data_IF_600971697135
#
_entry.id   IF_600971697135
#
_cell.length_a   1.000
_cell.length_b   1.000
_cell.length_c   1.000
_cell.angle_alpha   90.00
_cell.angle_beta   90.00
_cell.angle_gamma   90.00
#
_symmetry.space_group_name_H-M   'P 1'
#
loop_
_entity.id
_entity.type
_entity.pdbx_description
1 polymer ?
#
# COMPACT_ATOMS: atom_id res chain seq x y z
N UNK A 1 -3.09 -12.11 50.45
CA UNK A 1 -4.02 -13.24 49.49
C UNK A 1 -2.82 -13.70 48.75
N UNK A 2 -2.57 -15.05 48.68
CA UNK A 2 -2.00 -15.76 47.83
C UNK A 2 -1.82 -15.63 46.39
N UNK A 3 -0.89 -15.63 45.38
CA UNK A 3 -0.81 -15.46 43.92
C UNK A 3 -1.24 -17.07 43.47
N UNK A 4 -1.95 -17.50 42.31
CA UNK A 4 -2.42 -18.80 42.45
C UNK A 4 -0.82 -19.33 41.51
N UNK A 5 -0.62 -20.59 41.82
CA UNK A 5 0.28 -20.98 41.36
C UNK A 5 -0.12 -21.56 39.66
N UNK A 6 1.06 -21.12 38.87
CA UNK A 6 0.63 -21.51 37.14
C UNK A 6 0.76 -23.27 37.23
N UNK A 7 0.27 -23.79 36.62
CA UNK A 7 -0.08 -25.07 35.70
C UNK A 7 1.49 -25.46 34.91
N UNK A 8 2.02 -26.70 34.75
CA UNK A 8 3.06 -26.84 33.60
C UNK A 8 1.96 -27.27 32.55
N UNK A 9 2.47 -26.60 31.51
CA UNK A 9 2.04 -27.60 30.07
C UNK A 9 2.50 -28.53 29.91
N UNK A 10 1.87 -29.67 29.62
CA UNK A 10 1.95 -31.02 29.30
C UNK A 10 2.49 -30.76 27.53
N UNK A 11 3.92 -31.15 27.88
CA UNK A 11 4.55 -31.82 26.17
C UNK A 11 4.07 -32.74 25.47
N UNK A 12 3.64 -32.25 24.54
CA UNK A 12 2.90 -32.92 23.05
C UNK A 12 4.06 -33.14 22.62
N UNK A 13 4.62 -34.12 22.35
CA UNK A 13 5.87 -34.86 21.43
C UNK A 13 4.71 -35.28 20.17
N UNK A 14 4.68 -34.92 19.20
CA UNK A 14 4.63 -36.03 18.03
C UNK A 14 4.26 -34.84 16.75
N UNK A 15 5.58 -34.20 16.28
CA UNK A 15 5.87 -33.62 14.91
C UNK A 15 6.83 -34.40 14.33
N UNK A 16 6.39 -34.88 13.65
CA UNK A 16 7.32 -35.63 12.46
C UNK A 16 6.99 -34.42 11.01
N UNK A 17 7.98 -33.88 10.56
CA UNK A 17 8.34 -33.35 9.63
C UNK A 17 8.21 -34.21 8.71
N UNK A 18 7.17 -34.39 7.61
CA UNK A 18 6.77 -34.69 5.97
C UNK A 18 8.16 -34.21 4.86
N UNK A 19 9.19 -35.03 4.73
CA UNK A 19 9.86 -34.83 3.51
C UNK A 19 8.93 -33.69 2.55
N UNK A 20 9.90 -32.97 1.63
CA UNK A 20 9.53 -32.18 0.30
C UNK A 20 9.36 -33.30 -0.59
N UNK A 21 8.27 -33.33 -1.09
CA UNK A 21 8.37 -34.02 -2.38
C UNK A 21 9.03 -33.23 -3.62
N UNK A 22 10.19 -34.38 -3.99
CA UNK A 22 10.88 -34.13 -4.90
C UNK A 22 9.52 -33.97 -5.76
N UNK A 23 9.66 -32.91 -7.23
CA UNK A 23 8.90 -32.92 -8.19
C UNK A 23 9.80 -32.98 -9.36
N UNK A 24 9.33 -34.41 -10.30
CA UNK A 24 10.08 -34.66 -11.51
C UNK A 24 11.02 -33.19 -12.47
N UNK A 25 12.20 -33.60 -12.50
CA UNK A 25 13.16 -32.86 -13.58
C UNK A 25 13.31 -33.97 -14.54
N UNK A 26 11.94 -33.77 -15.39
CA UNK A 26 12.54 -34.48 -16.60
C UNK A 26 11.54 -33.35 -17.40
N UNK A 27 12.16 -33.04 -18.64
CA UNK A 27 12.19 -32.14 -19.78
C UNK A 27 12.67 -30.43 -19.45
N UNK A 28 13.69 -30.28 -19.45
CA UNK A 28 14.79 -28.99 -20.06
C UNK A 28 16.36 -29.32 -20.93
N UNK A 29 15.93 -30.80 -21.18
CA UNK A 29 17.41 -31.15 -22.53
C UNK A 29 16.56 -30.91 -23.44
N UNK A 30 16.64 -30.02 -24.36
CA UNK A 30 16.37 -30.14 -25.63
C UNK A 30 16.41 -28.42 -26.58
N UNK A 31 17.01 -27.90 -26.01
CA UNK A 31 17.58 -26.30 -26.58
C UNK A 31 18.58 -26.01 -26.11
N UNK A 32 19.90 -26.74 -26.77
CA UNK A 32 21.08 -25.89 -26.86
C UNK A 32 22.31 -27.19 -27.98
N UNK A 33 21.47 -27.07 -29.37
CA UNK A 33 22.78 -27.14 -30.28
C UNK A 33 22.56 -25.43 -31.38
N UNK A 34 23.82 -25.40 -31.83
CA UNK A 34 23.67 -24.21 -32.91
C UNK A 34 23.99 -22.77 -32.05
N UNK A 35 24.58 -22.28 -31.87
CA UNK A 35 25.80 -21.34 -32.40
C UNK A 35 27.41 -21.18 -32.35
N UNK A 36 28.20 -21.85 -33.19
CA UNK A 36 29.26 -21.80 -33.45
C UNK A 36 29.85 -20.93 -34.19
N UNK A 37 30.54 -19.10 -33.72
CA UNK A 37 31.32 -19.21 -34.27
C UNK A 37 31.57 -17.79 -33.44
N UNK A 38 32.93 -17.92 -33.10
CA UNK A 38 34.27 -16.42 -32.38
C UNK A 38 34.32 -16.04 -33.03
N UNK A 39 34.52 -14.47 -32.60
CA UNK A 39 35.51 -13.32 -33.48
C UNK A 39 36.47 -13.58 -32.16
N UNK A 40 37.60 -13.50 -32.64
CA UNK A 40 38.84 -13.08 -32.14
C UNK A 40 39.14 -11.88 -31.18
N UNK A 41 39.34 -11.58 -29.90
CA UNK A 41 39.63 -10.53 -28.98
C UNK A 41 40.96 -9.92 -29.78
N UNK A 42 41.07 -8.43 -29.78
CA UNK A 42 42.55 -7.92 -29.77
C UNK A 42 42.85 -7.39 -28.34
N UNK A 43 43.42 -7.91 -27.56
CA UNK A 43 44.21 -7.72 -26.31
C UNK A 43 44.19 -6.01 -25.66
N UNK A 44 44.41 -6.10 -24.37
CA UNK A 44 44.35 -4.54 -23.69
C UNK A 44 45.97 -4.24 -23.54
N UNK A 45 45.98 -3.42 -24.40
CA UNK A 45 47.02 -2.28 -24.95
C UNK A 45 47.60 -1.50 -23.33
N UNK A 46 48.81 -1.65 -22.98
CA UNK A 46 49.29 -1.16 -22.07
C UNK A 46 49.32 0.22 -21.96
N UNK A 47 48.83 0.59 -21.04
CA UNK A 47 48.82 2.56 -20.83
C UNK A 47 49.14 2.55 -19.60
N UNK A 48 50.25 3.05 -18.51
CA UNK A 48 50.41 4.00 -17.41
C UNK A 48 51.49 3.35 -16.50
N UNK A 49 52.19 2.76 -16.80
CA UNK A 49 53.46 3.10 -15.74
C UNK A 49 53.65 4.43 -15.42
N UNK A 50 53.19 5.08 -14.64
CA UNK A 50 53.75 6.20 -13.58
C UNK A 50 53.26 6.62 -12.10
N UNK A 51 53.79 6.00 -11.08
CA UNK A 51 54.19 6.03 -9.94
C UNK A 51 54.98 5.50 -9.08
N UNK A 52 55.81 6.28 -9.77
CA UNK A 52 57.41 5.99 -8.72
C UNK A 52 57.37 6.29 -7.46
N UNK A 53 57.18 5.40 -6.54
CA UNK A 53 58.00 5.61 -5.04
C UNK A 53 58.52 6.71 -4.58
N UNK A 54 57.68 7.42 -3.92
CA UNK A 54 58.36 8.32 -2.72
C UNK A 54 58.29 8.33 -1.34
N UNK A 55 58.95 7.95 -0.76
CA UNK A 55 59.73 7.74 0.60
C UNK A 55 58.61 9.03 1.70
N UNK A 56 58.77 8.45 2.85
CA UNK A 56 58.51 8.74 4.04
C UNK A 56 58.85 9.83 4.04
N UNK A 57 58.06 10.83 4.53
CA UNK A 57 58.27 12.28 5.72
C UNK A 57 57.36 12.53 6.72
N UNK A 58 57.24 11.84 7.71
CA UNK A 58 56.68 11.74 8.93
C UNK A 58 57.34 13.22 9.48
N UNK A 59 56.53 14.75 8.90
CA UNK A 59 56.67 15.49 10.06
C UNK A 59 55.17 16.68 9.81
N UNK A 60 55.55 16.64 11.07
CA UNK A 60 54.85 18.05 12.24
C UNK A 60 53.39 18.22 12.05
N UNK A 61 52.70 17.68 12.24
CA UNK A 61 51.25 17.58 12.94
C UNK A 61 51.49 19.15 13.89
N UNK A 62 51.07 20.28 13.13
CA UNK A 62 51.15 21.28 13.57
C UNK A 62 49.56 21.04 13.93
N UNK A 63 49.03 22.42 15.06
CA UNK A 63 47.95 22.01 15.93
C UNK A 63 47.32 23.71 15.02
N UNK A 64 45.80 23.10 14.56
CA UNK A 64 45.35 24.01 13.80
C UNK A 64 44.58 25.02 14.87
N UNK A 65 44.69 26.52 14.56
CA UNK A 65 44.15 27.28 16.08
C UNK A 65 42.67 27.04 16.01
N UNK A 66 42.69 27.50 17.34
CA UNK A 66 41.16 27.11 17.88
C UNK A 66 39.88 27.95 17.66
N UNK A 67 39.13 27.77 16.24
CA UNK A 67 38.57 28.58 15.38
C UNK A 67 37.18 27.92 15.72
N UNK A 68 37.08 26.87 15.86
CA UNK A 68 36.22 26.31 15.62
C UNK A 68 35.58 26.44 17.53
N UNK A 69 35.99 26.05 18.03
CA UNK A 69 35.32 26.13 19.36
C UNK A 69 34.03 26.81 19.63
N UNK A 70 34.19 28.02 18.93
CA UNK A 70 33.00 29.04 19.17
C UNK A 70 31.62 29.19 18.59
N UNK A 71 31.47 28.11 17.65
CA UNK A 71 30.40 27.66 16.78
C UNK A 71 29.37 26.44 17.68
N UNK A 72 29.58 25.90 18.64
CA UNK A 72 28.95 24.62 19.00
C UNK A 72 28.81 24.64 20.35
N UNK A 73 28.33 26.31 20.67
CA UNK A 73 28.35 26.45 22.68
C UNK A 73 26.85 27.32 22.81
N UNK A 74 25.71 26.74 22.55
CA UNK A 74 24.44 27.39 23.55
C UNK A 74 23.37 26.81 22.71
N UNK A 75 22.96 25.32 22.72
CA UNK A 75 21.38 24.64 22.85
C UNK A 75 21.15 24.67 24.42
N UNK A 76 20.24 25.96 24.38
CA UNK A 76 18.86 25.91 25.93
C UNK A 76 18.25 25.10 25.64
N UNK A 77 18.30 23.82 26.75
CA UNK A 77 17.29 22.58 27.63
C UNK A 77 16.35 23.51 27.71
N UNK A 78 15.14 23.61 27.07
CA UNK A 78 13.66 24.15 27.39
C UNK A 78 13.45 22.71 28.40
N UNK A 79 13.23 23.47 29.38
CA UNK A 79 12.27 22.42 30.38
C UNK A 79 10.57 22.44 29.89
N UNK A 80 10.07 21.49 29.93
CA UNK A 80 8.37 21.46 29.64
C UNK A 80 7.68 22.32 31.02
N UNK A 81 7.63 23.69 30.67
CA UNK A 81 6.12 24.29 31.61
C UNK A 81 4.99 23.54 30.83
N UNK A 82 4.27 22.94 32.13
CA UNK A 82 2.64 22.65 32.49
C UNK A 82 2.33 23.86 32.67
N UNK A 83 0.84 24.10 31.53
CA UNK A 83 -0.54 24.92 32.34
C UNK A 83 -0.83 25.36 31.00
N UNK A 84 -1.86 24.69 30.57
CA UNK A 84 -3.10 25.45 30.64
C UNK A 84 -4.26 24.81 29.62
N UNK A 85 -5.30 24.35 30.17
CA UNK A 85 -6.22 23.38 29.44
C UNK A 85 -7.44 24.61 28.56
N UNK A 86 -7.21 23.96 27.02
CA UNK A 86 -8.11 24.37 26.45
C UNK A 86 -9.31 23.44 26.01
N UNK A 87 -10.56 24.14 26.57
CA UNK A 87 -12.38 23.77 25.95
C UNK A 87 -12.06 23.73 24.63
N UNK A 88 -13.04 22.41 24.27
CA UNK A 88 -13.64 22.23 22.88
C UNK A 88 -14.56 23.68 22.87
N UNK A 89 -14.89 23.97 21.09
CA UNK A 89 -15.67 24.63 20.70
C UNK A 89 -16.83 23.59 20.52
N UNK A 90 -17.88 24.38 20.67
CA UNK A 90 -19.38 24.21 20.72
C UNK A 90 -20.15 23.71 19.71
N UNK A 91 -20.39 22.02 19.55
CA UNK A 91 -20.70 22.19 18.06
C UNK A 91 -22.33 22.65 17.82
N UNK A 92 -22.23 23.79 17.04
CA UNK A 92 -23.83 24.02 16.55
C UNK A 92 -24.05 23.88 15.64
N UNK A 93 -25.65 22.59 15.79
CA UNK A 93 -25.99 22.51 14.88
C UNK A 93 -27.08 24.26 14.30
N UNK A 94 -26.69 24.17 12.96
CA UNK A 94 -27.42 25.48 12.44
C UNK A 94 -28.07 24.65 11.20
N UNK A 95 -29.64 24.05 11.50
CA UNK A 95 -30.70 24.04 10.39
C UNK A 95 -30.57 24.51 9.95
N UNK A 96 -30.55 24.34 8.13
CA UNK A 96 -31.38 25.25 7.58
C UNK A 96 -32.31 24.52 6.58
N UNK A 97 -33.73 25.10 7.01
CA UNK A 97 -34.90 24.94 5.60
C UNK A 97 -34.43 25.24 4.64
N UNK A 98 -35.54 24.68 3.78
CA UNK A 98 -36.82 24.87 2.85
C UNK A 98 -35.74 25.08 1.26
N UNK A 99 -35.67 24.29 0.10
CA UNK A 99 -36.37 24.67 -0.90
C UNK A 99 -36.93 23.62 -1.41
N UNK A 100 -38.46 23.27 -2.28
CA UNK A 100 -38.33 22.33 -2.77
C UNK A 100 -38.96 23.37 -3.72
N UNK A 101 -38.89 23.39 -5.42
CA UNK A 101 -39.88 22.75 -6.01
C UNK A 101 -39.43 21.33 -7.57
N UNK A 102 -39.59 20.40 -7.79
CA UNK A 102 -40.27 20.17 -8.77
C UNK A 102 -41.21 19.33 -9.11
N UNK A 103 -42.26 18.82 -9.48
CA UNK A 103 -43.29 17.64 -9.44
C UNK A 103 -43.57 17.22 -11.01
N UNK A 104 -43.49 15.73 -11.23
CA UNK A 104 -43.27 14.85 -12.55
C UNK A 104 -44.11 13.74 -11.89
N UNK A 105 -45.43 14.08 -12.68
CA UNK A 105 -45.77 12.42 -12.00
C UNK A 105 -46.05 11.25 -12.88
N UNK A 106 -46.14 10.35 -11.82
CA UNK A 106 -45.64 9.11 -12.45
C UNK A 106 -47.21 8.42 -12.08
N UNK A 107 -47.23 7.15 -13.50
CA UNK A 107 -48.89 6.88 -13.28
C UNK A 107 -49.31 5.47 -12.44
N UNK A 108 -50.51 5.71 -12.27
CA UNK A 108 -51.34 5.01 -11.61
C UNK A 108 -50.38 3.21 -11.94
N UNK A 109 -50.35 3.14 -10.55
CA UNK A 109 -50.60 1.72 -9.84
C UNK A 109 -51.80 1.11 -9.28
N UNK A 110 -52.37 0.18 -10.32
CA UNK A 110 -53.39 -0.25 -10.37
C UNK A 110 -53.38 -1.38 -8.23
N UNK A 111 -54.11 -1.07 -7.56
CA UNK A 111 -54.57 -1.35 -6.30
C UNK A 111 -55.41 -2.50 -6.76
N UNK A 112 -54.84 -3.73 -6.84
CA UNK A 112 -54.72 -5.14 -7.04
C UNK A 112 -55.54 -5.56 -5.49
N UNK A 113 -56.77 -5.75 -4.71
CA UNK A 113 -57.36 -5.90 -3.61
C UNK A 113 -56.63 -7.32 -3.76
N UNK A 114 -55.96 -8.08 -3.31
CA UNK A 114 -55.46 -9.46 -2.90
C UNK A 114 -56.03 -9.61 -1.76
N UNK A 115 -57.42 -10.68 -1.96
CA UNK A 115 -58.42 -10.96 -0.98
C UNK A 115 -57.34 -11.56 -0.01
N UNK A 116 -57.60 -11.78 0.94
CA UNK A 116 -56.63 -11.84 2.19
C UNK A 116 -57.58 -13.61 2.48
N UNK A 117 -57.19 -14.69 2.28
CA UNK A 117 -57.73 -15.81 2.49
C UNK A 117 -58.41 -15.79 4.26
N UNK A 118 -59.33 -15.76 4.30
CA UNK A 118 -60.04 -15.99 5.70
C UNK A 118 -59.87 -17.51 5.77
N UNK A 119 -59.27 -17.63 7.41
CA UNK A 119 -58.94 -18.57 7.75
C UNK A 119 -60.04 -18.89 8.00
N UNK A 120 -60.53 -20.18 7.73
CA UNK A 120 -61.65 -21.11 8.56
C UNK A 120 -61.09 -21.69 9.82
N UNK A 121 -62.00 -20.96 11.06
CA UNK A 121 -61.75 -21.55 12.62
C UNK A 121 -61.71 -22.95 12.38
N UNK A 122 -60.53 -24.00 12.15
CA UNK A 122 -60.89 -25.34 12.18
C UNK A 122 -60.62 -25.61 13.68
N UNK A 123 -61.53 -25.79 14.17
CA UNK A 123 -61.92 -26.02 15.58
C UNK A 123 -60.96 -27.23 15.87
N UNK A 124 -59.28 -26.85 16.98
CA UNK A 124 -58.93 -27.30 17.92
C UNK A 124 -59.71 -28.86 18.47
N UNK A 125 -59.03 -30.17 17.67
CA UNK A 125 -59.65 -31.11 18.53
C UNK A 125 -58.49 -30.84 20.12
N UNK A 126 -59.85 -31.25 20.86
CA UNK A 126 -59.60 -30.86 22.07
C UNK A 126 -58.86 -32.27 22.83
N UNK A 127 -57.38 -32.11 22.65
CA UNK A 127 -56.45 -33.56 23.42
C UNK A 127 -57.17 -33.68 24.56
N UNK A 128 -57.07 -35.38 24.26
CA UNK A 128 -58.12 -35.62 25.52
C UNK A 128 -56.83 -35.60 26.27
N UNK A 129 -57.32 -35.18 27.59
CA UNK A 129 -56.35 -35.18 28.84
C UNK A 129 -55.39 -36.73 29.60
N UNK A 130 -54.30 -36.47 29.29
CA UNK A 130 -53.96 -37.51 29.85
C UNK A 130 -54.11 -38.14 31.26
N UNK A 131 -54.48 -39.45 31.37
CA UNK A 131 -55.14 -39.83 32.63
C UNK A 131 -53.92 -39.47 33.65
N UNK A 132 -53.51 -38.69 34.54
CA UNK A 132 -52.48 -38.49 35.78
C UNK A 132 -52.65 -40.02 35.95
N UNK A 133 -51.66 -41.28 36.19
CA UNK A 133 -51.26 -41.97 36.96
C UNK A 133 -50.52 -41.07 38.48
N UNK A 134 -51.92 -41.57 39.43
CA UNK A 134 -51.59 -41.30 41.18
C UNK A 134 -49.75 -41.29 41.62
N UNK A 135 -48.98 -40.83 41.57
CA UNK A 135 -47.60 -40.71 41.76
C UNK A 135 -47.48 -40.99 43.45
N UNK A 136 -47.51 -42.27 43.55
CA UNK A 136 -46.75 -42.76 45.22
C UNK A 136 -45.95 -41.69 45.88
N UNK A 137 -46.10 -41.71 46.96
CA UNK A 137 -46.16 -40.62 47.90
C UNK A 137 -44.96 -41.23 48.13
N UNK A 138 -43.58 -40.54 47.64
CA UNK A 138 -41.73 -40.70 48.14
C UNK A 138 -41.99 -38.89 49.05
N UNK A 139 -41.57 -39.45 50.29
CA UNK A 139 -41.81 -38.66 51.49
C UNK A 139 -40.65 -37.55 51.48
N UNK A 140 -40.86 -36.62 52.30
CA UNK A 140 -39.88 -35.47 52.84
C UNK A 140 -39.17 -34.65 52.06
N UNK A 141 -39.53 -33.42 51.08
CA UNK A 141 -38.80 -32.70 50.60
C UNK A 141 -39.38 -31.25 51.37
N UNK A 142 -38.58 -30.45 52.10
CA UNK A 142 -39.07 -29.11 52.52
C UNK A 142 -39.54 -28.13 51.12
N UNK A 143 -41.00 -27.38 51.90
CA UNK A 143 -41.46 -26.34 50.83
C UNK A 143 -40.21 -25.75 50.07
N UNK A 144 -39.18 -25.24 51.01
CA UNK A 144 -37.80 -24.14 50.35
C UNK A 144 -36.82 -25.16 49.19
N UNK A 145 -37.12 -26.65 49.16
CA UNK A 145 -36.22 -27.24 48.31
C UNK A 145 -37.30 -27.57 47.18
N UNK A 146 -38.50 -27.39 47.47
CA UNK A 146 -39.72 -27.67 46.28
C UNK A 146 -39.51 -26.21 45.16
N UNK A 147 -39.49 -25.18 45.73
CA UNK A 147 -39.28 -23.60 45.48
C UNK A 147 -37.96 -23.33 44.68
N UNK A 148 -36.97 -23.94 45.49
CA UNK A 148 -35.42 -24.18 44.57
C UNK A 148 -35.19 -24.77 43.21
N UNK A 149 -36.00 -26.07 43.02
CA UNK A 149 -35.99 -26.95 42.26
C UNK A 149 -36.85 -26.79 41.36
N UNK A 150 -38.02 -25.63 41.53
CA UNK A 150 -38.67 -24.95 40.21
C UNK A 150 -38.14 -23.82 39.80
N UNK A 151 -37.29 -22.87 40.61
CA UNK A 151 -36.68 -21.67 40.65
C UNK A 151 -35.75 -22.11 39.22
N UNK A 152 -34.79 -23.62 39.81
CA UNK A 152 -33.69 -24.13 39.13
C UNK A 152 -34.02 -24.44 38.14
N UNK A 153 -35.18 -25.06 37.87
CA UNK A 153 -35.88 -26.07 36.63
C UNK A 153 -36.00 -24.72 35.42
N UNK A 154 -36.90 -23.78 36.43
CA UNK A 154 -37.18 -22.45 35.37
C UNK A 154 -36.03 -21.95 34.26
N UNK A 155 -34.68 -21.68 35.23
CA UNK A 155 -33.43 -21.01 35.32
C UNK A 155 -32.84 -21.84 33.75
N UNK A 156 -32.86 -23.32 34.02
CA UNK A 156 -32.69 -24.01 33.37
C UNK A 156 -33.43 -24.20 31.60
N UNK A 157 -34.68 -23.92 31.91
CA UNK A 157 -35.76 -23.47 31.03
C UNK A 157 -34.83 -22.67 29.98
N UNK A 158 -35.08 -21.39 30.63
CA UNK A 158 -35.12 -20.32 30.39
C UNK A 158 -33.27 -19.90 29.52
N UNK A 159 -32.72 -20.43 30.11
CA UNK A 159 -31.02 -20.71 28.93
C UNK A 159 -31.63 -22.00 28.15
N UNK A 160 -32.06 -22.90 28.32
CA UNK A 160 -32.02 -23.31 27.15
C UNK A 160 -32.71 -23.10 25.91
N UNK A 161 -33.78 -22.03 26.20
CA UNK A 161 -34.36 -21.45 25.13
C UNK A 161 -33.60 -19.96 24.45
N UNK A 162 -33.01 -19.41 25.49
CA UNK A 162 -31.66 -18.52 25.16
C UNK A 162 -30.84 -18.89 24.25
N UNK A 163 -30.62 -19.64 24.48
CA UNK A 163 -28.78 -20.79 23.65
C UNK A 163 -29.78 -21.19 22.34
N UNK A 164 -31.17 -21.47 22.53
CA UNK A 164 -31.72 -22.17 21.40
C UNK A 164 -32.05 -20.98 20.21
N UNK A 165 -32.44 -19.56 21.16
CA UNK A 165 -32.77 -18.60 20.23
C UNK A 165 -31.23 -17.83 19.45
N UNK A 166 -30.41 -17.93 19.93
CA UNK A 166 -29.23 -17.92 19.96
C UNK A 166 -28.91 -18.54 18.49
N UNK A 167 -28.94 -19.64 18.45
CA UNK A 167 -28.18 -20.76 17.42
C UNK A 167 -28.97 -20.67 16.01
N UNK A 168 -30.70 -20.40 16.61
CA UNK A 168 -31.55 -20.18 15.29
C UNK A 168 -31.28 -18.85 14.75
N UNK A 169 -30.83 -17.88 15.72
CA UNK A 169 -30.47 -16.56 15.14
C UNK A 169 -29.25 -16.76 14.09
N UNK A 170 -28.42 -17.27 14.49
CA UNK A 170 -27.13 -17.41 13.91
C UNK A 170 -27.41 -18.10 12.68
N UNK A 171 -28.01 -19.24 12.53
CA UNK A 171 -28.43 -19.95 11.62
C UNK A 171 -28.60 -19.25 10.48
N UNK A 172 -29.81 -18.59 10.95
CA UNK A 172 -30.90 -17.30 9.79
C UNK A 172 -30.20 -16.54 9.49
N UNK A 173 -28.97 -15.61 9.85
CA UNK A 173 -28.15 -15.14 10.08
C UNK A 173 -27.01 -15.42 8.87
N UNK A 174 -26.65 -16.76 8.69
CA UNK A 174 -25.84 -17.66 7.81
C UNK A 174 -26.35 -17.97 6.65
N UNK A 175 -27.67 -17.94 6.48
CA UNK A 175 -28.38 -18.72 5.41
C UNK A 175 -28.58 -17.82 4.43
N UNK A 176 -28.69 -16.18 5.39
CA UNK A 176 -29.15 -15.16 4.92
C UNK A 176 -27.67 -14.91 4.03
N UNK A 177 -26.87 -14.86 4.44
CA UNK A 177 -25.35 -14.38 4.17
C UNK A 177 -25.02 -15.32 2.72
N UNK A 178 -25.58 -16.79 2.66
CA UNK A 178 -25.12 -17.78 1.88
C UNK A 178 -26.37 -17.49 0.42
N UNK A 179 -27.44 -17.21 0.65
CA UNK A 179 -28.39 -17.14 -0.10
C UNK A 179 -27.92 -15.73 -1.09
N UNK A 180 -27.48 -14.29 -0.33
CA UNK A 180 -27.11 -13.48 -0.43
C UNK A 180 -25.76 -13.54 -1.93
N UNK A 181 -24.75 -14.36 -1.34
CA UNK A 181 -23.77 -14.44 -2.69
C UNK A 181 -24.02 -15.49 -3.46
N UNK A 182 -24.91 -16.46 -3.31
CA UNK A 182 -25.47 -17.03 -4.01
C UNK A 182 -26.55 -15.96 -5.78
N UNK A 183 -26.67 -15.49 -4.77
CA UNK A 183 -27.66 -14.28 -5.80
C UNK A 183 -26.27 -13.49 -6.28
N UNK A 184 -25.91 -12.89 -5.47
CA UNK A 184 -24.79 -12.47 -6.55
C UNK A 184 -23.78 -12.55 -7.29
N UNK A 185 -23.04 -14.19 -7.31
CA UNK A 185 -22.90 -14.77 -8.29
C UNK A 185 -23.77 -15.37 -9.17
N UNK A 186 -24.93 -15.50 -9.35
CA UNK A 186 -26.00 -15.75 -10.64
C UNK A 186 -26.07 -14.61 -11.40
N UNK A 187 -26.02 -13.55 -10.48
CA UNK A 187 -26.05 -12.03 -11.21
C UNK A 187 -24.85 -11.38 -11.61
N UNK A 188 -23.88 -11.87 -11.27
CA UNK A 188 -22.80 -12.27 -12.04
C UNK A 188 -22.40 -12.91 -12.80
N UNK A 189 -22.72 -13.72 -12.98
CA UNK A 189 -23.00 -14.95 -14.48
C UNK A 189 -23.49 -14.41 -15.75
N UNK A 190 -25.11 -13.98 -15.21
CA UNK A 190 -25.65 -12.90 -15.99
C UNK A 190 -25.33 -12.12 -16.84
N UNK A 191 -24.65 -11.38 -16.02
CA UNK A 191 -24.12 -10.00 -16.04
C UNK A 191 -22.36 -10.60 -17.63
N UNK A 192 -22.05 -11.56 -17.34
CA UNK A 192 -20.74 -11.90 -18.16
C UNK A 192 -21.37 -12.38 -19.02
N UNK A 193 -22.55 -13.20 -19.28
CA UNK A 193 -23.25 -14.11 -20.42
C UNK A 193 -23.64 -12.94 -21.44
N UNK A 194 -24.23 -11.56 -20.66
CA UNK A 194 -24.90 -10.75 -21.80
C UNK A 194 -24.06 -9.72 -22.68
N UNK A 195 -22.44 -10.13 -21.49
CA UNK A 195 -21.18 -8.87 -21.83
C UNK A 195 -20.42 -10.13 -22.97
N UNK A 196 -20.64 -11.30 -23.09
CA UNK A 196 -20.16 -12.12 -24.03
C UNK A 196 -21.43 -12.25 -25.44
N UNK A 197 -22.44 -12.07 -25.44
CA UNK A 197 -23.46 -11.88 -26.50
C UNK A 197 -22.85 -10.45 -27.19
N UNK A 198 -22.89 -9.20 -26.35
CA UNK A 198 -22.26 -7.98 -26.95
C UNK A 198 -21.01 -8.13 -27.48
N UNK A 199 -20.12 -8.85 -26.77
CA UNK A 199 -18.85 -9.12 -27.60
C UNK A 199 -18.78 -9.64 -29.20
N UNK A 200 -19.49 -10.88 -28.97
CA UNK A 200 -19.84 -11.14 -30.27
C UNK A 200 -20.88 -10.27 -31.50
N UNK A 201 -21.43 -10.17 -30.95
CA UNK A 201 -22.64 -9.07 -31.92
C UNK A 201 -21.47 -7.84 -32.14
N UNK A 202 -20.49 -7.02 -31.65
CA UNK A 202 -19.45 -6.55 -31.85
C UNK A 202 -18.86 -7.44 -32.78
N UNK A 203 -18.21 -8.42 -33.05
CA UNK A 203 -17.22 -8.98 -33.70
C UNK A 203 -18.01 -9.65 -34.84
N UNK A 204 -19.14 -10.04 -35.27
CA UNK A 204 -20.12 -10.31 -36.00
C UNK A 204 -19.98 -9.66 -37.30
N UNK A 205 -20.05 -10.17 -38.42
CA UNK A 205 -19.76 -8.89 -39.46
C UNK A 205 -21.28 -9.19 -40.04
N UNK A 206 -21.45 -7.23 -40.32
CA UNK A 206 -22.59 -6.85 -40.80
C UNK A 206 -23.41 -8.09 -41.61
N UNK A 207 -22.97 -8.49 -42.37
CA UNK A 207 -24.07 -9.66 -43.61
C UNK A 207 -24.89 -10.51 -42.70
N UNK A 208 -24.13 -11.23 -41.44
CA UNK A 208 -24.36 -11.84 -40.36
C UNK A 208 -25.47 -10.99 -39.13
N UNK A 209 -25.91 -10.23 -39.33
CA UNK A 209 -26.64 -9.35 -38.18
C UNK A 209 -25.45 -9.08 -37.46
N UNK A 210 -24.45 -8.85 -37.30
CA UNK A 210 -23.01 -7.54 -36.30
C UNK A 210 -23.12 -6.34 -36.68
N UNK A 211 -22.38 -6.01 -35.50
CA UNK A 211 -21.81 -4.47 -35.70
C UNK A 211 -21.17 -3.66 -36.63
N UNK A 212 -20.39 -5.13 -37.58
CA UNK A 212 -19.74 -4.90 -38.76
C UNK A 212 -18.07 -4.55 -38.37
N UNK A 213 -17.66 -4.42 -37.33
CA UNK A 213 -16.73 -4.72 -36.71
C UNK A 213 -15.83 -5.81 -36.87
N UNK A 214 -14.53 -5.53 -37.66
CA UNK A 214 -13.56 -7.17 -38.03
C UNK A 214 -12.92 -7.28 -37.08
N UNK A 215 -12.46 -6.78 -35.78
CA UNK A 215 -12.27 -7.14 -34.10
C UNK A 215 -13.03 -6.26 -33.49
N UNK A 216 -12.60 -6.90 -32.31
CA UNK A 216 -13.03 -5.75 -30.84
C UNK A 216 -11.73 -4.47 -30.80
N UNK A 217 -10.61 -4.72 -31.39
CA UNK A 217 -9.22 -3.51 -31.62
C UNK A 217 -9.74 -2.21 -32.91
N UNK A 218 -10.79 -3.15 -33.90
CA UNK A 218 -11.07 -2.18 -34.65
C UNK A 218 -12.52 -1.29 -34.11
N UNK A 219 -12.41 -1.82 -33.14
CA UNK A 219 -14.34 -1.40 -32.63
C UNK A 219 -13.60 0.05 -31.93
N UNK A 220 -12.20 -0.58 -31.23
CA UNK A 220 -11.87 0.38 -30.19
C UNK A 220 -11.03 1.68 -30.65
N UNK A 221 -10.41 1.24 -32.03
CA UNK A 221 -9.88 2.24 -32.85
C UNK A 221 -10.75 3.33 -33.42
N UNK A 222 -11.44 2.84 -33.78
CA UNK A 222 -12.87 3.63 -34.40
C UNK A 222 -13.79 4.45 -33.42
N UNK A 223 -14.07 3.97 -32.37
CA UNK A 223 -14.22 4.51 -31.34
C UNK A 223 -13.74 5.84 -30.44
N UNK A 224 -12.10 5.50 -30.57
CA UNK A 224 -11.49 6.77 -30.12
C UNK A 224 -10.53 7.75 -31.21
N UNK A 225 -10.91 6.99 -32.38
CA UNK A 225 -10.27 8.17 -33.66
C UNK A 225 -11.06 9.70 -33.62
N UNK A 226 -9.94 10.47 -33.62
CA UNK A 226 -10.27 11.97 -33.91
C UNK A 226 -11.21 12.14 -35.22
N UNK A 227 -12.00 13.08 -34.87
CA UNK A 227 -13.39 13.34 -36.10
C UNK A 227 -14.32 12.29 -36.16
N UNK A 228 -14.84 11.54 -35.23
CA UNK A 228 -16.62 11.24 -35.12
C UNK A 228 -17.03 12.36 -34.53
N UNK A 229 -18.05 11.80 -33.54
CA UNK A 229 -19.45 12.97 -32.89
C UNK A 229 -18.55 13.03 -32.04
N UNK A 230 -18.90 14.41 -31.42
CA UNK A 230 -17.99 14.90 -30.63
C UNK A 230 -18.47 14.95 -29.45
N UNK A 231 -19.71 14.36 -29.39
CA UNK A 231 -20.43 13.50 -28.16
C UNK A 231 -20.32 12.29 -27.78
N UNK A 232 -20.37 11.16 -28.87
CA UNK A 232 -19.62 9.97 -28.55
C UNK A 232 -18.24 10.16 -27.94
N UNK A 233 -17.11 10.64 -28.79
CA UNK A 233 -15.65 10.83 -28.11
C UNK A 233 -15.44 11.37 -26.68
N UNK A 234 -16.38 12.41 -26.63
CA UNK A 234 -16.59 12.78 -24.78
C UNK A 234 -17.14 12.27 -23.70
N UNK A 235 -17.76 11.21 -24.33
CA UNK A 235 -18.44 9.50 -23.26
C UNK A 235 -17.50 8.93 -23.25
N UNK A 236 -16.62 8.95 -24.27
CA UNK A 236 -15.73 7.52 -24.12
C UNK A 236 -14.24 8.10 -23.71
N UNK A 237 -13.96 9.45 -23.40
CA UNK A 237 -12.80 9.88 -23.04
C UNK A 237 -13.16 9.83 -21.42
N UNK A 238 -14.74 10.55 -20.69
CA UNK A 238 -15.01 9.88 -19.36
C UNK A 238 -15.03 9.04 -19.14
N UNK A 239 -15.04 7.73 -20.16
CA UNK A 239 -15.34 6.25 -19.22
C UNK A 239 -14.08 5.69 -19.29
N UNK A 240 -12.71 6.21 -20.85
CA UNK A 240 -11.89 5.49 -20.47
C UNK A 240 -11.13 6.43 -18.77
N UNK A 241 -11.25 7.70 -18.78
CA UNK A 241 -10.64 8.29 -17.14
C UNK A 241 -11.07 7.84 -16.35
N UNK A 242 -12.54 7.34 -16.15
CA UNK A 242 -13.34 6.49 -15.06
C UNK A 242 -13.22 5.51 -14.73
N UNK A 243 -12.62 4.43 -15.67
CA UNK A 243 -12.53 2.87 -15.69
C UNK A 243 -11.43 2.67 -16.64
N UNK A 244 -10.48 3.32 -16.98
CA UNK A 244 -9.32 2.76 -17.92
C UNK A 244 -8.34 2.36 -17.04
N UNK A 245 -8.05 2.57 -15.75
CA UNK A 245 -7.38 2.00 -14.84
C UNK A 245 -8.15 0.26 -14.56
N UNK A 246 -8.60 0.41 -14.32
CA UNK A 246 -9.69 -1.08 -13.98
C UNK A 246 -9.65 -1.93 -15.51
N UNK A 247 -9.42 -1.30 -16.08
CA UNK A 247 -9.43 -2.22 -17.45
C UNK A 247 -8.24 -2.84 -17.95
N UNK A 248 -7.04 -2.04 -17.71
CA UNK A 248 -5.95 -2.79 -17.61
C UNK A 248 -5.28 -3.53 -16.71
N UNK A 249 -5.74 -3.21 -15.51
CA UNK A 249 -5.79 -4.10 -14.58
C UNK A 249 -6.28 -5.22 -14.34
N UNK A 250 -7.65 -5.55 -15.18
CA UNK A 250 -7.92 -6.78 -15.47
C UNK A 250 -7.45 -7.72 -16.70
N UNK A 251 -7.17 -6.69 -17.82
CA UNK A 251 -5.97 -7.34 -18.94
C UNK A 251 -5.05 -8.09 -18.07
N UNK A 252 -4.19 -7.26 -17.62
CA UNK A 252 -2.76 -7.70 -17.26
C UNK A 252 -2.88 -8.95 -16.00
N UNK A 253 -4.06 -8.81 -15.61
CA UNK A 253 -4.25 -9.97 -14.24
C UNK A 253 -4.78 -11.02 -15.24
N UNK A 254 -5.58 -10.99 -16.27
CA UNK A 254 -5.27 -11.92 -16.96
C UNK A 254 -4.91 -12.64 -17.53
N UNK A 255 -4.24 -11.62 -18.43
CA UNK A 255 -2.52 -12.25 -19.30
C UNK A 255 -1.53 -11.63 -18.80
N UNK A 256 -0.56 -11.98 -17.80
CA UNK A 256 0.56 -11.13 -17.33
C UNK A 256 1.61 -11.19 -18.26
N UNK A 257 1.49 -11.78 -19.29
CA UNK A 257 2.93 -11.67 -20.51
C UNK A 257 2.47 -10.63 -21.13
N UNK A 258 1.22 -9.72 -21.34
CA UNK A 258 1.07 -9.12 -21.93
C UNK A 258 1.58 -7.50 -21.26
N UNK A 259 1.57 -7.58 -19.79
CA UNK A 259 1.65 -6.69 -19.13
C UNK A 259 3.26 -6.45 -18.48
N UNK A 260 3.97 -7.61 -18.80
CA UNK A 260 5.77 -7.80 -19.07
C UNK A 260 6.00 -7.19 -20.63
N UNK A 261 5.63 -7.25 -21.44
CA UNK A 261 5.92 -6.51 -22.87
C UNK A 261 5.50 -5.26 -22.78
N UNK A 262 4.21 -4.56 -22.69
CA UNK A 262 3.93 -3.81 -22.66
C UNK A 262 4.84 -2.77 -21.70
N UNK A 263 5.29 -3.44 -20.05
CA UNK A 263 6.45 -2.96 -19.42
C UNK A 263 7.63 -2.59 -20.30
N UNK A 264 8.31 -3.57 -20.73
CA UNK A 264 9.04 -3.83 -21.52
C UNK A 264 9.49 -2.46 -22.66
N UNK A 265 8.39 -2.61 -23.63
CA UNK A 265 9.09 -2.09 -24.90
C UNK A 265 8.49 -0.26 -24.76
N UNK A 266 6.91 0.08 -24.27
CA UNK A 266 6.65 1.53 -24.42
C UNK A 266 6.38 1.63 -22.69
N UNK A 267 6.04 0.81 -21.22
CA UNK A 267 5.93 2.04 -20.73
C UNK A 267 7.83 2.52 -20.09
N UNK A 268 8.58 1.80 -20.33
CA UNK A 268 9.90 1.86 -20.36
C UNK A 268 10.53 3.54 -20.70
N UNK A 269 9.78 4.15 -21.92
CA UNK A 269 9.91 4.86 -22.71
C UNK A 269 9.53 6.42 -21.81
N UNK A 270 8.26 6.34 -21.72
CA UNK A 270 7.60 7.31 -20.60
C UNK A 270 8.31 7.48 -19.77
N UNK A 271 7.95 6.35 -18.61
CA UNK A 271 8.63 6.13 -17.24
C UNK A 271 9.87 6.86 -17.38
N UNK A 272 11.05 6.41 -18.22
CA UNK A 272 12.45 7.09 -18.41
C UNK A 272 12.20 8.66 -18.38
N UNK A 273 11.66 9.17 -19.50
CA UNK A 273 11.11 10.76 -19.79
C UNK A 273 11.02 11.17 -18.58
N UNK A 274 9.91 10.71 -17.85
CA UNK A 274 9.49 11.51 -16.19
C UNK A 274 10.64 11.43 -15.43
N UNK A 275 11.48 10.04 -15.37
CA UNK A 275 12.56 10.38 -14.28
C UNK A 275 13.58 10.99 -14.93
N UNK A 276 13.96 10.99 -16.31
CA UNK A 276 15.02 12.36 -16.59
C UNK A 276 14.82 13.41 -16.46
N UNK A 277 13.34 13.93 -16.47
CA UNK A 277 12.65 15.03 -16.01
C UNK A 277 12.94 15.53 -14.58
N UNK A 278 12.31 14.61 -13.68
CA UNK A 278 12.38 14.27 -12.48
C UNK A 278 14.11 14.96 -11.56
N UNK A 279 15.10 13.72 -12.55
CA UNK A 279 16.56 13.63 -12.47
C UNK A 279 17.14 15.13 -12.69
N UNK A 280 16.56 15.80 -13.50
CA UNK A 280 17.32 16.96 -14.30
C UNK A 280 16.55 18.25 -12.95
N UNK A 281 15.13 18.22 -12.85
CA UNK A 281 14.81 18.69 -11.26
C UNK A 281 15.67 18.56 -10.45
N UNK A 282 15.79 17.31 -9.82
CA UNK A 282 17.00 17.70 -8.81
C UNK A 282 18.10 18.06 -8.72
N UNK A 283 18.52 17.70 -9.97
CA UNK A 283 19.95 18.44 -10.00
C UNK A 283 20.00 20.07 -9.92
N UNK A 284 18.95 20.64 -10.64
CA UNK A 284 18.66 22.26 -10.38
C UNK A 284 18.62 22.56 -9.11
N UNK A 285 17.69 21.75 -8.32
CA UNK A 285 17.84 22.24 -7.41
C UNK A 285 18.37 21.84 -5.93
N UNK A 286 19.75 20.97 -6.45
CA UNK A 286 20.87 20.83 -5.72
C UNK A 286 22.60 21.43 -6.31
N UNK A 287 22.23 22.16 -7.44
CA UNK A 287 23.38 22.55 -7.69
C UNK A 287 23.31 24.23 -7.21
N UNK A 288 24.25 24.65 -6.85
CA UNK A 288 24.70 25.91 -6.20
C UNK A 288 24.17 27.04 -7.08
N UNK A 289 23.95 27.89 -6.57
CA UNK A 289 23.84 29.37 -7.56
C UNK A 289 25.20 30.14 -7.38
N UNK A 290 25.64 30.43 -8.32
CA UNK A 290 27.22 30.70 -8.37
C UNK A 290 27.28 31.99 -7.58
N UNK A 291 28.11 32.18 -6.19
CA UNK A 291 28.47 33.17 -5.61
C UNK A 291 27.99 32.68 -4.15
N UNK A 292 26.88 31.95 -3.87
CA UNK A 292 26.25 31.44 -2.83
C UNK A 292 27.57 31.33 -1.63
N UNK A 293 26.90 31.94 -0.24
CA UNK A 293 28.60 31.96 0.55
C UNK A 293 28.42 30.17 0.97
N UNK A 294 29.41 29.75 2.06
CA UNK A 294 29.41 28.62 2.77
C UNK A 294 28.42 28.77 3.52
N UNK A 295 28.78 29.84 4.53
CA UNK A 295 27.71 29.74 5.24
C UNK A 295 26.32 29.68 5.29
N UNK A 296 26.04 31.03 4.31
CA UNK A 296 23.97 30.69 4.18
C UNK A 296 23.81 29.68 3.54
N UNK A 297 24.45 28.56 2.68
CA UNK A 297 24.32 27.25 2.42
C UNK A 297 24.19 26.35 3.80
N UNK A 298 25.25 26.92 4.79
CA UNK A 298 25.19 25.93 5.48
C UNK A 298 23.80 26.13 6.75
N UNK A 299 23.26 27.78 7.02
CA UNK A 299 21.98 28.10 7.86
C UNK A 299 20.94 28.01 6.99
N UNK A 300 21.12 27.95 5.91
CA UNK A 300 19.58 27.02 4.61
C UNK A 300 19.13 25.90 5.07
N UNK A 301 20.30 25.02 5.08
CA UNK A 301 19.82 23.93 4.94
C UNK A 301 19.47 23.03 5.94
N UNK A 302 18.62 22.45 5.49
CA UNK A 302 17.66 21.30 6.65
C UNK A 302 17.52 19.80 5.65
N UNK A 303 17.60 18.70 6.46
CA UNK A 303 17.59 17.15 5.62
C UNK A 303 16.18 17.48 5.36
N UNK A 304 15.38 17.66 6.57
CA UNK A 304 13.70 17.69 6.40
C UNK A 304 13.46 18.31 5.61
N UNK A 305 13.39 19.53 5.39
CA UNK A 305 13.01 20.49 4.20
C UNK A 305 13.33 19.66 2.77
N UNK A 306 15.30 19.57 2.72
CA UNK A 306 15.29 19.11 1.27
C UNK A 306 14.58 17.85 1.05
N UNK A 307 14.29 17.05 2.11
CA UNK A 307 13.19 15.78 2.04
C UNK A 307 11.82 16.39 1.23
N UNK A 308 11.49 16.90 1.93
CA UNK A 308 9.60 17.69 1.52
C UNK A 308 10.40 17.97 -0.39
N UNK A 309 11.18 18.96 -0.58
CA UNK A 309 11.64 19.55 -1.76
C UNK A 309 11.82 18.62 -2.71
N UNK A 310 12.73 17.55 -2.48
CA UNK A 310 12.91 16.33 -3.59
C UNK A 310 11.22 15.46 -3.42
N UNK A 311 10.74 15.54 -2.95
CA UNK A 311 9.21 14.59 -3.12
C UNK A 311 8.40 15.03 -3.41
N UNK A 312 8.80 16.96 -3.72
CA UNK A 312 7.78 17.90 -4.96
C UNK A 312 8.37 17.53 -6.24
N UNK A 313 9.62 17.94 -6.32
CA UNK A 313 10.07 18.04 -7.62
C UNK A 313 10.70 16.19 -8.51
N UNK A 314 10.68 15.70 -7.39
CA UNK A 314 10.45 13.95 -8.39
C UNK A 314 9.37 12.78 -7.73
N UNK A 315 8.12 13.19 -7.43
CA UNK A 315 7.15 12.79 -6.71
C UNK A 315 6.91 10.91 -7.68
N UNK A 316 7.39 11.01 -8.85
CA UNK A 316 7.45 9.41 -9.42
C UNK A 316 8.95 8.69 -8.49
N UNK A 317 9.66 9.17 -8.61
CA UNK A 317 10.94 8.46 -8.06
C UNK A 317 10.86 8.05 -6.63
N UNK A 318 10.33 9.47 -5.66
CA UNK A 318 9.91 8.80 -4.81
C UNK A 318 8.95 8.16 -4.45
N UNK A 319 7.63 7.77 -4.92
CA UNK A 319 7.05 6.99 -5.00
C UNK A 319 7.81 5.43 -5.31
N UNK A 320 8.66 5.42 -5.91
CA UNK A 320 9.08 4.22 -6.89
C UNK A 320 10.43 3.85 -5.62
N UNK A 321 10.89 4.57 -4.96
CA UNK A 321 11.78 4.24 -3.26
C UNK A 321 10.79 4.00 -2.66
N UNK A 322 9.87 4.46 -2.18
CA UNK A 322 8.50 4.42 -0.84
C UNK A 322 8.22 2.91 -1.30
N UNK A 323 7.74 2.52 -2.79
CA UNK A 323 6.90 1.84 -3.13
C UNK A 323 7.78 0.04 -2.61
N UNK A 324 9.11 0.25 -2.97
CA UNK A 324 10.01 -0.42 -3.24
C UNK A 324 10.94 -0.95 -2.23
N UNK A 325 11.17 0.23 -1.14
CA UNK A 325 11.81 -0.49 -0.13
C UNK A 325 10.50 -0.38 1.08
N UNK A 326 9.38 -0.41 0.96
CA UNK A 326 8.27 -0.67 1.84
C UNK A 326 7.28 -1.76 1.98
N UNK A 327 7.74 -3.42 2.05
CA UNK A 327 6.84 -4.52 1.74
C UNK A 327 5.45 -4.21 2.36
N UNK A 328 4.62 -4.11 0.90
CA UNK A 328 2.78 -3.95 1.33
C UNK A 328 2.12 -4.54 2.16
N UNK A 329 2.63 -5.58 3.26
CA UNK A 329 1.57 -6.16 3.71
C UNK A 329 2.28 -6.65 5.09
N UNK A 330 3.20 -5.85 6.04
CA UNK A 330 3.52 -7.01 7.35
C UNK A 330 3.88 -5.90 8.18
N UNK A 331 3.78 -4.47 8.25
CA UNK A 331 3.51 -3.81 9.79
C UNK A 331 2.78 -2.19 9.61
N UNK A 332 1.60 -2.49 9.34
CA UNK A 332 0.74 -1.02 9.44
C UNK A 332 0.49 -0.84 10.85
N UNK A 333 0.94 -1.74 12.06
CA UNK A 333 0.38 -1.21 13.10
C UNK A 333 1.24 -0.61 14.42
N UNK A 334 2.34 -0.97 13.71
CA UNK A 334 3.82 -0.64 15.27
C UNK A 334 4.91 -0.15 15.00
N UNK A 335 5.24 0.39 13.71
CA UNK A 335 6.18 1.32 13.34
C UNK A 335 6.06 3.12 12.61
N UNK A 336 5.34 3.60 14.12
CA UNK A 336 4.78 4.79 13.36
C UNK A 336 5.60 6.05 13.42
N UNK A 337 6.82 6.17 13.83
CA UNK A 337 7.70 7.18 13.84
C UNK A 337 9.20 7.47 13.39
N UNK A 338 9.52 6.32 14.29
CA UNK A 338 11.26 6.43 13.93
C UNK A 338 11.08 5.62 13.06
N UNK A 339 11.04 5.03 12.68
CA UNK A 339 11.38 3.69 11.18
C UNK A 339 10.86 4.35 10.35
N UNK A 340 10.05 5.48 10.09
CA UNK A 340 9.33 6.42 9.01
C UNK A 340 10.44 7.25 9.11
N UNK A 341 10.66 8.02 9.62
CA UNK A 341 11.38 9.35 9.74
C UNK A 341 13.18 9.03 9.38
N UNK A 342 13.34 7.64 9.64
CA UNK A 342 14.86 6.90 8.85
C UNK A 342 14.59 6.44 7.87
N UNK A 343 13.68 5.89 7.21
CA UNK A 343 13.24 5.42 5.65
C UNK A 343 13.32 6.85 4.99
N UNK A 344 12.51 7.81 5.19
CA UNK A 344 12.94 9.17 4.73
C UNK A 344 13.91 9.72 4.06
N UNK A 345 14.89 9.89 5.27
CA UNK A 345 16.11 10.18 5.49
C UNK A 345 17.39 9.58 4.08
N UNK A 346 17.05 8.30 3.95
CA UNK A 346 17.72 7.29 2.97
C UNK A 346 16.99 7.82 1.72
N UNK A 347 16.01 8.27 1.65
CA UNK A 347 14.91 9.07 0.28
C UNK A 347 16.03 9.43 -0.20
N UNK A 348 15.51 10.70 0.88
CA UNK A 348 16.31 12.23 0.34
C UNK A 348 17.90 11.90 0.13
N UNK A 349 18.47 10.98 0.80
CA UNK A 349 20.08 11.23 0.60
C UNK A 349 19.99 9.98 -0.84
N UNK A 350 19.48 9.30 -1.16
CA UNK A 350 19.40 8.37 -2.44
C UNK A 350 19.11 9.04 -4.12
N UNK A 351 18.10 10.01 -3.54
CA UNK A 351 17.80 11.56 -4.42
C UNK A 351 19.14 12.26 -4.73
N UNK A 352 19.45 12.65 -3.66
CA UNK A 352 20.77 13.46 -3.60
C UNK A 352 22.22 12.77 -4.40
N UNK A 353 22.40 11.34 -4.03
CA UNK A 353 23.10 11.07 -4.70
C UNK A 353 22.94 10.80 -6.35
N UNK A 354 21.66 10.80 -6.67
CA UNK A 354 21.20 10.42 -8.26
C UNK A 354 21.44 11.90 -8.83
N UNK A 355 21.28 13.09 -8.17
CA UNK A 355 22.13 14.40 -8.72
C UNK A 355 23.48 14.34 -8.97
N UNK A 356 24.41 13.51 -7.98
CA UNK A 356 25.67 13.88 -7.86
C UNK A 356 26.20 13.04 -9.69
N UNK A 357 25.61 11.88 -10.02
CA UNK A 357 25.67 10.95 -11.31
C UNK A 357 25.16 11.98 -12.00
N UNK A 358 24.62 12.47 -12.59
CA UNK A 358 24.11 13.91 -13.50
C UNK A 358 25.13 15.09 -13.50
N UNK A 359 25.47 15.37 -12.23
CA UNK A 359 26.58 16.70 -12.61
C UNK A 359 27.19 17.04 -11.15
N UNK A 360 28.65 16.77 -11.33
CA UNK A 360 29.82 17.16 -10.57
C UNK A 360 29.37 18.31 -9.35
N UNK A 361 28.36 19.56 -10.04
CA UNK A 361 28.15 20.47 -10.05
C UNK A 361 27.13 20.88 -8.75
N UNK A 362 26.32 19.35 -8.98
CA UNK A 362 25.46 19.13 -8.05
C UNK A 362 25.57 18.70 -7.02
N UNK A 363 26.42 19.57 -6.12
CA UNK A 363 26.93 19.38 -4.86
C UNK A 363 26.84 20.31 -3.70
N UNK A 364 25.53 20.94 -3.40
CA UNK A 364 25.24 21.42 -2.21
C UNK A 364 25.46 19.97 -1.19
N UNK A 365 24.47 18.92 -1.35
CA UNK A 365 24.71 17.85 -0.60
C UNK A 365 25.81 17.23 -0.11
N UNK A 366 26.60 17.51 -0.84
CA UNK A 366 28.32 16.12 -0.28
C UNK A 366 29.37 17.51 0.57
N UNK A 367 29.30 19.08 0.34
CA UNK A 367 29.37 20.24 0.76
C UNK A 367 28.87 20.04 2.04
N UNK A 368 27.74 20.23 2.03
CA UNK A 368 27.27 19.99 3.61
C UNK A 368 27.72 19.10 4.69
N UNK A 369 27.60 17.87 3.94
CA UNK A 369 27.52 16.85 4.55
C UNK A 369 29.30 16.66 4.79
N UNK A 370 30.18 16.92 3.77
CA UNK A 370 31.31 17.22 4.32
C UNK A 370 31.94 18.37 5.83
N UNK A 371 31.56 19.26 5.38
CA UNK A 371 31.06 20.45 6.82
C UNK A 371 30.76 19.69 7.43
N UNK A 372 29.60 19.20 8.06
CA UNK A 372 29.18 18.81 8.58
C UNK A 372 29.89 17.20 9.58
N UNK A 373 30.31 16.58 9.22
CA UNK A 373 31.59 15.71 9.13
C UNK A 373 32.90 16.65 9.61
N UNK A 374 33.33 17.08 8.92
CA UNK A 374 34.41 18.10 9.74
C UNK A 374 34.42 18.85 11.17
N UNK A 375 33.13 19.00 11.30
CA UNK A 375 32.67 19.95 12.53
C UNK A 375 32.71 18.64 13.28
N UNK A 376 31.81 17.82 13.41
CA UNK A 376 31.84 16.68 14.22
C UNK A 376 33.22 16.02 14.10
N UNK A 377 34.70 16.36 13.95
CA UNK A 377 35.83 15.40 14.33
C UNK A 377 35.82 14.45 13.74
N UNK A 378 35.22 14.26 12.43
CA UNK A 378 35.36 13.03 11.79
C UNK A 378 37.16 12.95 11.26
N UNK A 379 37.07 11.41 11.44
CA UNK A 379 39.45 11.35 10.88
C UNK A 379 38.78 11.92 9.23
N UNK A 380 40.38 12.45 8.67
CA UNK A 380 40.40 12.63 7.24
C UNK A 380 40.31 11.17 6.40
N UNK A 381 41.08 10.16 6.78
CA UNK A 381 40.52 8.64 6.52
C UNK A 381 38.51 8.66 6.14
N UNK A 382 37.92 9.10 6.96
CA UNK A 382 36.61 8.74 7.21
C UNK A 382 35.95 9.41 5.96
N UNK A 383 36.39 10.58 6.15
CA UNK A 383 35.64 11.22 4.82
C UNK A 383 36.15 10.98 3.97
N UNK A 384 37.36 10.54 3.72
CA UNK A 384 38.13 10.10 2.02
C UNK A 384 36.83 9.05 1.81
N UNK A 385 36.80 8.01 2.70
CA UNK A 385 35.92 7.27 2.31
C UNK A 385 34.54 7.14 1.65
N UNK A 386 33.88 8.25 2.90
CA UNK A 386 32.38 8.85 2.48
C UNK A 386 32.24 9.55 0.88
N UNK A 387 33.52 10.18 0.75
CA UNK A 387 33.87 10.82 -0.42
C UNK A 387 33.68 9.66 -2.15
N UNK A 388 34.75 8.95 -1.64
CA UNK A 388 34.28 7.50 -2.28
C UNK A 388 33.19 7.05 -2.82
N UNK A 389 32.59 6.72 -1.36
CA UNK A 389 30.95 6.30 -2.16
C UNK A 389 29.96 7.73 -2.16
N UNK A 390 30.49 8.71 -2.45
CA UNK A 390 29.63 9.45 -3.25
C UNK A 390 28.78 10.54 -2.11
N UNK A 391 29.08 10.57 -1.05
CA UNK A 391 28.50 10.64 0.25
C UNK A 391 28.82 12.62 0.87
N UNK A 392 30.27 12.36 0.38
CA UNK A 392 30.52 13.61 0.57
C UNK A 392 31.58 14.41 -0.17
N UNK A 393 32.07 15.74 -0.34
CA UNK A 393 33.06 15.78 -0.80
C UNK A 393 34.61 15.71 0.35
N UNK A 394 35.44 15.44 -0.78
CA UNK A 394 36.82 15.05 -0.29
C UNK A 394 37.24 16.02 1.36
N UNK A 395 37.92 15.63 1.99
CA UNK A 395 38.41 16.55 2.76
C UNK A 395 39.58 17.91 2.47
N UNK A 396 39.92 17.73 1.09
CA UNK A 396 40.98 18.25 0.89
C UNK A 396 40.35 19.62 -0.44
N UNK A 397 39.10 19.19 -0.71
CA UNK A 397 38.03 20.71 -1.45
C UNK A 397 37.10 21.30 -0.13
N UNK A 398 37.04 20.52 1.16
CA UNK A 398 36.38 21.30 2.02
C UNK A 398 37.21 21.96 2.87
N UNK A 399 38.29 21.48 2.75
CA UNK A 399 40.03 22.66 3.43
C UNK A 399 39.92 24.08 2.85
N UNK A 400 39.62 23.75 1.35
CA UNK A 400 39.79 24.63 0.33
C UNK A 400 38.50 25.93 0.65
N UNK A 401 37.81 25.01 0.83
CA UNK A 401 36.23 25.89 0.90
C UNK A 401 36.44 26.86 2.25
N UNK A 402 37.24 26.39 3.35
CA UNK A 402 37.20 27.12 4.53
C UNK A 402 38.58 28.49 4.76
N UNK A 403 39.24 27.76 3.49
CA UNK A 403 40.46 28.82 3.70
C UNK A 403 40.10 30.32 2.47
#
# INVERSE_FOLDING_TARGET
>A
MPFPKKRPLDSDSDYQPTPPKRLHREAVEDILVHTSSAPTSPGPGSLNDAFSDGSDDEDSLRPLPDLLTRIVGSLPTHEPSTSAACTPPRRSRQRAASESPAQIPSPATSTIFEATPVRTRGGRPRAKQPLRHSRTFNSSLTSEERDNRRSSARAQTAANTATNRKKKADELTAKKLEEAEARALAEKARKREKAAELLEKITTAEEDGGAGFSSLMDFFETITAPGGDAQASANVTRFLKSNGLQIVETIFDRVPAIGQEYFAEKFDERLEEVLQQEGKAIQELLTRERGTRILELLEEFSMEQLGDQLQEVAPTLWRILETTAIPDKTTRREEQGEARRQKRLVFTTACAMLSISRSQLANNYQVVIGLFLLASGASKREMEVLAHAGLSTSYNTISSHIK
#
